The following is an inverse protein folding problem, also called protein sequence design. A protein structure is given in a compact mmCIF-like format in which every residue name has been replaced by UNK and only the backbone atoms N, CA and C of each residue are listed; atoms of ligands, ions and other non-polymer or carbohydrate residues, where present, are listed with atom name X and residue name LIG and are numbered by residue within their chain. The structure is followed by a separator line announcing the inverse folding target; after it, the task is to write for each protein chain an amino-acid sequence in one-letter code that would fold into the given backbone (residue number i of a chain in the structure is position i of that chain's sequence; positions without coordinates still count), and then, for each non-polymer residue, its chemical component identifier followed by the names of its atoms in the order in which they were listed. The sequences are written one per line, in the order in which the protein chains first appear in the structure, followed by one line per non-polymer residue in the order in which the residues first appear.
data_IF_953451054697
#
_entry.id   IF_953451054697
#
_cell.length_a   1.000
_cell.length_b   1.000
_cell.length_c   1.000
_cell.angle_alpha   90.00
_cell.angle_beta   90.00
_cell.angle_gamma   90.00
#
_symmetry.space_group_name_H-M   'P 1'
#
loop_
_entity.id
_entity.type
_entity.pdbx_description
1 polymer ?
#
# COMPACT_ATOMS: atom_id res chain seq x y z
N UNK A 1 10.71 -11.88 -0.55
CA UNK A 1 10.31 -10.95 -1.01
C UNK A 1 11.29 -10.59 -2.45
N UNK A 2 10.49 -10.23 -3.46
CA UNK A 2 11.41 -9.73 -4.73
C UNK A 2 11.94 -8.17 -3.84
N UNK A 3 13.19 -7.45 -3.59
CA UNK A 3 13.29 -6.10 -3.79
C UNK A 3 12.48 -5.44 -4.54
N UNK A 4 11.95 -4.53 -4.58
CA UNK A 4 10.99 -4.07 -4.95
C UNK A 4 11.00 -2.67 -5.55
N UNK A 5 11.04 -2.16 -7.11
CA UNK A 5 12.19 -0.86 -7.08
C UNK A 5 10.92 0.39 -6.30
N UNK A 6 11.75 1.39 -6.19
CA UNK A 6 10.59 2.58 -5.72
C UNK A 6 9.48 3.01 -6.49
N UNK A 7 8.30 3.39 -5.58
CA UNK A 7 7.32 3.52 -6.36
C UNK A 7 6.20 2.07 -6.31
N UNK A 8 6.81 1.16 -6.01
CA UNK A 8 6.03 -0.47 -6.01
C UNK A 8 5.93 -1.03 -4.38
N UNK A 9 4.98 -1.29 -4.29
CA UNK A 9 5.04 -2.30 -3.17
C UNK A 9 5.07 -3.66 -3.59
N UNK A 10 5.72 -4.64 -2.34
CA UNK A 10 5.65 -6.30 -2.74
C UNK A 10 4.56 -6.91 -2.25
N UNK A 11 4.06 -7.46 -3.02
CA UNK A 11 2.62 -8.73 -3.33
C UNK A 11 3.16 -10.12 -3.43
N UNK A 12 2.29 -10.71 -2.92
CA UNK A 12 2.10 -12.49 -3.01
C UNK A 12 0.98 -12.87 -3.63
N UNK A 13 0.77 -13.30 -4.90
CA UNK A 13 -0.24 -13.83 -5.43
C UNK A 13 -1.10 -14.53 -4.14
N UNK A 14 -2.62 -14.15 -4.30
CA UNK A 14 -3.61 -14.96 -3.76
C UNK A 14 -4.44 -16.03 -4.65
N UNK A 15 -4.94 -16.65 -4.39
CA UNK A 15 -6.26 -17.92 -5.24
C UNK A 15 -6.96 -16.13 -5.48
N UNK A 16 -7.37 -16.12 -6.90
CA UNK A 16 -8.22 -15.20 -7.39
C UNK A 16 -8.00 -14.17 -8.31
N UNK A 17 -6.29 -14.12 -7.71
CA UNK A 17 -5.85 -12.64 -8.43
C UNK A 17 -5.62 -12.86 -9.52
N UNK A 18 -5.64 -11.81 -10.54
CA UNK A 18 -4.40 -11.34 -11.82
C UNK A 18 -4.70 -10.46 -11.71
N UNK A 19 -3.83 -9.86 -12.77
CA UNK A 19 -2.95 -8.58 -12.98
C UNK A 19 -4.08 -7.39 -13.02
N UNK A 20 -5.03 -7.84 -13.76
CA UNK A 20 -6.59 -6.86 -13.98
C UNK A 20 -6.89 -6.95 -12.82
N UNK A 21 -7.45 -7.88 -12.35
CA UNK A 21 -8.45 -7.61 -10.74
C UNK A 21 -7.32 -6.60 -9.68
N UNK A 22 -5.77 -7.06 -9.57
CA UNK A 22 -4.62 -6.54 -9.01
C UNK A 22 -4.73 -4.80 -9.59
N UNK A 23 -4.59 -4.76 -11.25
CA UNK A 23 -4.68 -3.26 -11.55
C UNK A 23 -6.12 -2.39 -11.08
N UNK A 24 -7.24 -3.13 -10.97
CA UNK A 24 -7.74 -2.16 -10.85
C UNK A 24 -8.15 -1.99 -9.08
N UNK A 25 -7.44 -2.81 -8.21
CA UNK A 25 -7.88 -3.33 -6.60
C UNK A 25 -7.11 -1.65 -5.82
N UNK A 26 -5.59 -1.76 -6.81
CA UNK A 26 -4.86 -0.60 -6.80
C UNK A 26 -4.42 0.37 -7.68
N UNK A 27 -5.58 0.67 -7.80
CA UNK A 27 -5.57 2.04 -8.75
C UNK A 27 -4.59 1.90 -10.02
N UNK A 28 -3.67 1.19 -10.53
CA UNK A 28 -2.91 1.32 -11.03
C UNK A 28 -3.18 0.27 -12.72
N UNK A 29 -2.57 -0.30 -13.66
CA UNK A 29 -2.44 -0.58 -15.00
C UNK A 29 -2.17 -1.78 -15.10
N UNK A 30 -2.70 -3.16 -16.16
CA UNK A 30 -1.93 -4.09 -16.10
C UNK A 30 -0.98 -4.09 -16.82
N UNK A 31 -0.50 -3.09 -17.61
CA UNK A 31 1.02 -2.78 -18.70
C UNK A 31 1.97 -2.11 -17.09
N UNK A 32 1.38 -1.31 -16.63
CA UNK A 32 2.41 -1.22 -15.38
C UNK A 32 3.14 -2.16 -14.56
N UNK A 33 1.76 -3.16 -14.72
CA UNK A 33 2.10 -3.89 -13.41
C UNK A 33 3.45 -4.62 -14.19
N UNK A 34 3.00 -5.67 -15.50
CA UNK A 34 3.65 -6.28 -16.06
C UNK A 34 5.00 -5.60 -16.60
N UNK A 35 5.31 -4.07 -16.52
CA UNK A 35 6.32 -3.92 -16.88
C UNK A 35 7.52 -3.52 -15.54
N UNK A 36 7.09 -3.97 -14.66
CA UNK A 36 7.91 -3.74 -13.16
C UNK A 36 7.87 -5.43 -12.68
N UNK A 37 7.28 -6.11 -13.45
CA UNK A 37 7.58 -7.50 -13.26
C UNK A 37 7.64 -8.56 -14.52
N UNK A 38 8.88 -8.16 -15.13
CA UNK A 38 9.23 -8.57 -16.56
C UNK A 38 9.53 -9.93 -16.69
N UNK A 39 9.84 -10.48 -15.78
CA UNK A 39 9.99 -11.98 -15.23
C UNK A 39 8.34 -13.12 -15.57
N UNK A 40 7.79 -12.15 -14.96
CA UNK A 40 6.50 -12.33 -14.50
C UNK A 40 5.10 -12.96 -16.29
N UNK A 41 5.29 -13.79 -16.16
CA UNK A 41 3.69 -14.01 -17.08
C UNK A 41 2.65 -13.52 -16.44
N UNK A 42 2.25 -12.57 -17.42
CA UNK A 42 0.85 -11.89 -16.89
C UNK A 42 -0.58 -12.81 -17.07
N UNK A 43 -0.33 -14.06 -18.52
CA UNK A 43 -1.50 -14.63 -18.62
C UNK A 43 -1.53 -15.76 -17.22
N UNK A 44 -0.33 -15.98 -16.71
CA UNK A 44 -0.38 -17.41 -15.97
C UNK A 44 0.34 -16.43 -14.65
N UNK A 45 -0.19 -16.15 -13.92
CA UNK A 45 0.58 -15.21 -12.45
C UNK A 45 0.01 -16.98 -11.56
N UNK A 46 0.91 -17.00 -11.13
CA UNK A 46 1.02 -18.04 -9.81
C UNK A 46 1.03 -17.64 -8.93
N UNK A 47 -0.18 -18.37 -7.88
CA UNK A 47 -0.60 -18.27 -6.57
C UNK A 47 0.65 -18.69 -5.84
N UNK A 48 0.92 -17.51 -4.75
CA UNK A 48 1.84 -17.84 -4.09
C UNK A 48 3.50 -16.93 -4.73
N UNK A 49 3.22 -16.26 -6.37
CA UNK A 49 4.08 -15.70 -6.81
C UNK A 49 4.48 -14.15 -6.39
N UNK A 50 5.68 -14.02 -6.28
CA UNK A 50 5.82 -12.40 -5.37
C UNK A 50 5.73 -11.61 -6.45
N UNK A 51 5.39 -10.52 -6.45
CA UNK A 51 5.18 -9.39 -7.71
C UNK A 51 5.31 -8.35 -6.75
N UNK A 52 5.83 -6.69 -7.75
CA UNK A 52 5.84 -5.62 -7.20
C UNK A 52 4.55 -5.07 -8.08
N UNK A 53 3.75 -4.36 -7.13
CA UNK A 53 2.46 -3.89 -7.52
C UNK A 53 2.55 -2.18 -7.35
N UNK A 54 2.86 -1.95 -8.73
CA UNK A 54 2.55 -0.33 -8.69
C UNK A 54 1.63 0.77 -7.92
N UNK A 55 1.58 1.23 -7.00
CA UNK A 55 1.43 2.27 -6.32
C UNK A 55 1.38 3.48 -6.26
N UNK A 56 0.38 4.58 -5.95
CA UNK A 56 0.21 6.16 -6.29
C UNK A 56 0.92 6.22 -4.88
N UNK A 57 2.61 6.92 -4.70
CA UNK A 57 3.02 7.56 -4.24
C UNK A 57 2.08 8.62 -3.17
N UNK A 58 2.37 8.84 -1.82
CA UNK A 58 1.91 9.99 -1.43
C UNK A 58 2.97 10.52 -0.81
N UNK A 59 3.01 12.06 -1.62
CA UNK A 59 3.86 13.00 -1.42
C UNK A 59 4.43 13.44 0.10
N UNK A 60 3.44 13.17 0.67
CA UNK A 60 3.76 13.15 2.32
C UNK A 60 5.22 12.26 2.84
N UNK A 61 5.67 13.58 3.49
CA UNK A 61 6.94 13.12 3.61
C UNK A 61 6.96 12.48 5.23
N UNK A 62 6.87 11.03 5.61
CA UNK A 62 6.71 10.37 6.96
C UNK A 62 8.46 10.06 7.29
N UNK A 63 7.97 10.72 8.21
CA UNK A 63 9.26 10.13 9.48
C UNK A 63 9.86 8.89 9.16
N UNK A 64 10.74 7.96 8.99
CA UNK A 64 11.15 6.78 9.16
C UNK A 64 10.20 6.01 10.51
N UNK A 65 9.64 4.90 9.85
CA UNK A 65 8.97 3.80 10.78
C UNK A 65 7.59 4.23 11.03
N UNK A 66 7.20 5.72 10.83
CA UNK A 66 5.66 5.81 10.37
C UNK A 66 4.85 6.06 9.25
N UNK A 67 5.08 4.85 7.97
CA UNK A 67 4.72 4.42 6.87
C UNK A 67 3.61 3.40 6.97
N UNK A 68 2.29 3.83 6.45
CA UNK A 68 1.52 2.42 6.70
C UNK A 68 1.12 2.27 4.88
N UNK A 69 0.86 1.32 4.19
CA UNK A 69 0.54 1.17 2.91
C UNK A 69 -0.93 0.66 3.40
N UNK A 70 -1.75 1.61 3.07
CA UNK A 70 -3.68 1.04 3.06
C UNK A 70 -3.87 -0.04 2.44
N UNK A 71 -4.51 -0.49 3.14
CA UNK A 71 -5.14 -2.27 2.42
C UNK A 71 -6.78 -1.72 2.29
N UNK A 72 -7.02 -2.92 1.60
CA UNK A 72 -8.66 -2.98 1.61
C UNK A 72 -9.72 -2.65 2.90
N UNK A 73 -10.68 -1.48 2.97
CA UNK A 73 -11.32 -1.53 3.88
C UNK A 73 -11.10 -0.52 5.11
N UNK A 74 -9.89 -0.08 4.97
CA UNK A 74 -9.09 0.77 5.67
C UNK A 74 -9.37 1.98 5.51
N UNK A 75 -10.14 2.57 6.77
CA UNK A 75 -10.46 4.51 6.83
C UNK A 75 -9.46 4.80 7.66
N UNK A 76 -9.28 5.98 7.91
CA UNK A 76 -8.04 6.47 8.94
C UNK A 76 -8.79 6.71 10.45
N UNK A 77 -10.37 6.40 10.28
CA UNK A 77 -11.10 6.47 11.93
C UNK A 77 -10.65 4.61 12.25
N UNK A 78 -11.04 3.64 11.29
CA UNK A 78 -10.33 2.27 11.57
C UNK A 78 -8.88 1.92 12.18
N UNK A 79 -8.33 2.64 11.46
CA UNK A 79 -6.35 3.03 11.89
C UNK A 79 -6.50 3.74 13.25
N UNK A 80 -6.97 4.89 13.38
CA UNK A 80 -7.06 5.66 14.62
C UNK A 80 -7.26 4.65 15.57
N UNK A 81 -8.52 3.89 15.76
CA UNK A 81 -9.11 3.05 16.67
C UNK A 81 -7.95 1.68 17.02
N UNK A 82 -7.59 1.14 15.87
CA UNK A 82 -6.38 -0.02 15.93
C UNK A 82 -5.34 0.24 16.40
N UNK A 83 -4.84 1.24 16.60
CA UNK A 83 -3.46 2.19 17.14
C UNK A 83 -3.47 2.82 17.97
N UNK A 84 -4.61 3.38 18.46
CA UNK A 84 -4.52 4.11 19.51
C UNK A 84 -3.85 5.76 19.19
N UNK A 85 -4.67 5.96 18.05
CA UNK A 85 -4.19 7.31 17.45
C UNK A 85 -5.43 8.16 17.10
N UNK A 86 -4.85 9.17 17.46
CA UNK A 86 -6.45 10.13 17.43
C UNK A 86 -7.05 10.46 15.85
N UNK A 87 -8.24 10.62 15.40
CA UNK A 87 -8.31 10.91 13.80
C UNK A 87 -7.66 12.46 13.83
N UNK A 88 -7.63 13.02 14.40
CA UNK A 88 -7.14 14.71 14.23
C UNK A 88 -5.57 14.32 13.83
N UNK A 89 -4.94 13.61 15.03
CA UNK A 89 -3.39 13.06 14.44
C UNK A 89 -2.96 12.65 12.69
N UNK A 90 -3.58 11.67 12.70
CA UNK A 90 -3.85 10.82 11.15
C UNK A 90 -4.03 12.11 10.20
N UNK A 91 -5.22 13.05 10.56
CA UNK A 91 -5.19 14.16 9.03
C UNK A 91 -3.88 14.79 9.25
N UNK A 92 -3.36 15.47 10.48
CA UNK A 92 -2.72 16.25 10.07
C UNK A 92 -1.52 15.76 9.75
N UNK A 93 -0.88 14.89 10.09
CA UNK A 93 0.06 14.06 9.36
C UNK A 93 -0.19 14.02 7.84
N UNK A 94 -1.03 13.86 7.87
CA UNK A 94 -1.17 13.53 6.01
C UNK A 94 -1.92 14.46 5.15
N UNK A 95 -1.68 15.63 5.55
CA UNK A 95 -2.07 17.03 5.04
C UNK A 95 -1.96 16.75 3.15
N UNK A 96 -3.10 17.17 2.68
CA UNK A 96 -3.02 16.83 1.54
C UNK A 96 -3.59 15.30 0.69
N UNK A 97 -3.73 14.86 2.10
CA UNK A 97 -4.43 13.25 1.59
C UNK A 97 -5.82 13.10 1.68
N UNK A 98 -6.76 12.52 1.06
CA UNK A 98 -8.18 13.16 0.99
C UNK A 98 -8.36 11.45 2.01
N UNK A 99 -9.27 12.01 3.44
CA UNK A 99 -9.60 10.66 4.46
C UNK A 99 -10.80 9.90 3.45
N UNK A 100 -11.25 10.15 2.64
CA UNK A 100 -12.77 9.60 2.20
C UNK A 100 -12.69 9.06 1.27
N UNK A 101 -10.87 8.50 0.41
CA UNK A 101 -11.12 8.58 -1.33
C UNK A 101 -9.47 7.51 -0.70
N UNK A 102 -9.19 7.06 0.17
CA UNK A 102 -8.04 5.80 1.07
C UNK A 102 -7.66 5.05 -0.11
N UNK A 103 -6.60 5.27 -0.85
CA UNK A 103 -6.85 4.07 -2.22
C UNK A 103 -5.73 2.73 -1.74
N UNK A 104 -5.94 1.63 -2.11
CA UNK A 104 -5.68 0.14 -1.87
C UNK A 104 -3.91 0.27 -2.55
N UNK A 105 -2.78 0.07 -1.34
CA UNK A 105 -1.75 0.50 -1.47
C UNK A 105 -0.98 1.86 -1.48
N UNK A 106 -1.71 2.77 -1.21
CA UNK A 106 -1.83 4.58 -0.79
C UNK A 106 -0.60 4.31 0.88
N UNK A 107 0.41 5.11 0.72
CA UNK A 107 0.97 5.10 1.90
C UNK A 107 0.87 6.47 2.13
N UNK A 108 0.74 6.12 3.82
CA UNK A 108 0.09 7.16 4.54
C UNK A 108 1.00 7.40 6.02
N UNK A 109 1.37 7.81 6.77
CA UNK A 109 1.86 8.36 8.01
C UNK A 109 1.18 7.85 8.86
N UNK A 110 1.42 7.35 9.93
CA UNK A 110 0.55 6.98 11.03
C UNK A 110 1.67 7.36 12.06
N UNK A 111 1.53 8.20 13.10
CA UNK A 111 2.33 8.52 14.50
C UNK A 111 2.67 7.38 15.37
N UNK A 112 2.74 6.13 14.84
CA UNK A 112 2.67 4.96 15.39
C UNK A 112 3.98 4.82 16.32
N UNK A 113 4.06 5.17 17.48
CA UNK A 113 5.17 5.23 18.54
C UNK A 113 5.77 3.86 18.92
N UNK A 114 6.89 3.73 18.14
CA UNK A 114 7.39 2.38 18.40
C UNK A 114 7.46 2.32 20.23
N UNK A 115 6.64 1.41 20.78
CA UNK A 115 7.23 0.83 22.35
C UNK A 115 9.08 0.46 22.51
N UNK A 116 9.92 1.30 22.55
CA UNK A 116 11.31 1.09 22.83
C UNK A 116 11.14 0.37 24.27
N UNK A 117 10.93 -1.24 23.70
CA UNK A 117 11.16 -1.95 24.67
C UNK A 117 12.48 -1.69 25.24
N UNK A 118 12.12 -1.95 26.34
CA UNK A 118 13.77 -1.54 27.12
C UNK A 118 14.55 -3.13 27.78
#
# INVERSE_FOLDING_TARGET
MPLCPQGTIPYKIKPGDNFAVLAKRYNTTVEAITAVNSEVNPDNPKIGQSICIPVRRSIVPCSPGNRYIVKAGDTFSKLASRYGITLNAIIQMNAGVDPSNLQVGQIICLPIRRRRTR
#
